data_IF_121776538373
#
_entry.id   IF_121776538373
#
_cell.length_a   1.000
_cell.length_b   1.000
_cell.length_c   1.000
_cell.angle_alpha   90.00
_cell.angle_beta   90.00
_cell.angle_gamma   90.00
#
_symmetry.space_group_name_H-M   'P 1'
#
loop_
_entity.id
_entity.type
_entity.pdbx_description
1 polymer ?
#
# COMPACT_ATOMS: atom_id res chain seq x y z
N UNK A 1 -27.74 -23.80 -0.38
CA UNK A 1 -28.96 -24.17 -1.53
C UNK A 1 -27.87 -23.08 -2.53
N UNK A 2 -27.37 -23.84 -3.68
CA UNK A 2 -27.52 -24.70 -5.12
C UNK A 2 -27.82 -23.97 -6.21
N UNK A 3 -27.46 -23.65 -7.38
CA UNK A 3 -27.31 -24.90 -8.04
C UNK A 3 -26.51 -24.42 -9.18
N UNK A 4 -25.71 -25.59 -9.67
CA UNK A 4 -24.61 -25.47 -11.24
C UNK A 4 -25.38 -25.67 -12.07
N UNK A 5 -25.57 -25.06 -13.57
CA UNK A 5 -25.41 -25.66 -14.75
C UNK A 5 -24.59 -25.04 -15.79
N UNK A 6 -23.37 -25.56 -16.62
CA UNK A 6 -23.40 -26.47 -17.70
C UNK A 6 -24.06 -26.48 -18.60
N UNK A 7 -23.53 -25.88 -19.49
CA UNK A 7 -24.19 -26.55 -20.76
C UNK A 7 -22.97 -26.67 -21.89
N UNK A 8 -23.06 -27.64 -22.03
CA UNK A 8 -22.52 -28.46 -23.26
C UNK A 8 -23.55 -28.67 -24.53
N UNK A 9 -23.39 -28.49 -25.73
CA UNK A 9 -23.88 -28.83 -26.91
C UNK A 9 -23.94 -28.09 -27.90
N UNK A 10 -23.17 -28.35 -29.61
CA UNK A 10 -23.40 -30.08 -30.14
C UNK A 10 -22.95 -29.84 -31.49
N UNK A 11 -22.14 -31.02 -31.93
CA UNK A 11 -21.76 -31.03 -33.64
C UNK A 11 -23.13 -30.73 -34.67
N UNK A 12 -22.45 -30.82 -35.71
CA UNK A 12 -23.38 -31.26 -37.01
C UNK A 12 -22.21 -31.10 -38.13
N UNK A 13 -22.40 -32.32 -39.29
CA UNK A 13 -22.00 -32.78 -39.93
C UNK A 13 -22.36 -32.81 -41.48
N UNK A 14 -21.69 -33.17 -42.15
CA UNK A 14 -21.68 -33.44 -43.86
C UNK A 14 -21.39 -32.45 -44.75
N UNK A 15 -20.60 -33.13 -45.71
CA UNK A 15 -20.31 -34.01 -46.87
C UNK A 15 -20.87 -33.30 -48.34
N UNK A 16 -20.49 -33.28 -49.28
CA UNK A 16 -19.30 -34.00 -50.16
C UNK A 16 -19.15 -33.04 -51.23
N UNK A 17 -17.78 -33.44 -51.89
CA UNK A 17 -17.09 -34.00 -53.47
C UNK A 17 -17.61 -32.67 -54.58
N UNK A 18 -16.43 -32.69 -55.30
CA UNK A 18 -15.29 -33.67 -56.53
C UNK A 18 -13.87 -32.57 -56.84
N UNK A 19 -13.31 -33.57 -56.74
CA UNK A 19 -12.27 -33.65 -58.20
C UNK A 19 -11.43 -32.38 -58.37
N UNK A 20 -9.95 -32.24 -58.90
CA UNK A 20 -8.80 -33.04 -58.04
C UNK A 20 -7.67 -31.96 -58.79
N UNK A 21 -6.52 -32.25 -58.03
CA UNK A 21 -5.41 -32.71 -58.88
C UNK A 21 -4.38 -33.48 -57.82
N UNK A 22 -3.85 -34.37 -58.47
CA UNK A 22 -2.34 -35.42 -58.26
C UNK A 22 -1.10 -34.52 -57.58
N UNK A 23 -0.57 -34.97 -56.36
CA UNK A 23 0.91 -35.03 -56.36
C UNK A 23 1.18 -35.92 -55.24
N UNK A 24 1.24 -37.04 -55.46
CA UNK A 24 1.99 -37.71 -54.30
C UNK A 24 3.57 -37.65 -54.36
N UNK A 25 4.50 -37.76 -53.55
CA UNK A 25 5.30 -38.86 -53.13
C UNK A 25 5.71 -38.45 -51.54
N UNK A 26 5.79 -39.62 -50.65
CA UNK A 26 7.06 -40.17 -50.05
C UNK A 26 7.23 -39.33 -48.70
N UNK A 27 6.12 -40.29 -47.47
CA UNK A 27 6.71 -40.74 -46.17
C UNK A 27 8.65 -40.90 -46.74
N UNK A 28 9.55 -40.30 -46.04
CA UNK A 28 10.38 -41.07 -45.73
C UNK A 28 11.20 -40.51 -44.63
N UNK A 29 11.64 -40.95 -43.40
CA UNK A 29 12.80 -41.24 -42.59
C UNK A 29 13.37 -39.81 -42.15
N UNK A 30 12.39 -39.89 -40.79
CA UNK A 30 13.11 -38.51 -39.89
C UNK A 30 14.14 -39.51 -38.72
N UNK A 31 15.13 -39.91 -39.20
CA UNK A 31 16.34 -40.07 -38.68
C UNK A 31 17.27 -40.11 -39.28
N UNK A 32 17.44 -39.54 -40.17
CA UNK A 32 18.93 -38.75 -40.78
C UNK A 32 19.18 -37.52 -41.25
N UNK A 33 19.59 -36.66 -40.52
CA UNK A 33 19.96 -35.19 -40.40
C UNK A 33 20.34 -34.87 -39.33
N UNK A 34 21.25 -35.46 -39.05
CA UNK A 34 22.14 -35.10 -37.59
C UNK A 34 23.55 -34.62 -39.06
N UNK A 35 23.09 -33.39 -39.39
CA UNK A 35 23.94 -32.36 -40.41
C UNK A 35 25.24 -32.16 -39.51
N UNK A 36 26.67 -32.74 -39.61
CA UNK A 36 27.57 -32.29 -39.90
C UNK A 36 28.16 -30.44 -39.28
N UNK A 37 27.82 -30.38 -37.79
CA UNK A 37 27.90 -28.78 -37.34
C UNK A 37 28.95 -28.59 -36.44
N UNK A 38 29.92 -27.68 -36.63
CA UNK A 38 31.05 -27.59 -35.64
C UNK A 38 30.64 -26.46 -34.91
N UNK A 39 30.61 -26.71 -33.58
CA UNK A 39 30.31 -25.70 -32.50
C UNK A 39 29.83 -25.46 -31.22
N UNK A 40 29.52 -24.99 -30.39
CA UNK A 40 29.14 -25.50 -29.16
C UNK A 40 27.06 -25.71 -28.73
N UNK A 41 26.89 -26.38 -27.64
CA UNK A 41 25.44 -26.13 -27.77
C UNK A 41 25.10 -26.25 -26.34
N UNK A 42 24.52 -25.66 -25.79
CA UNK A 42 23.24 -26.19 -24.38
C UNK A 42 22.65 -27.20 -24.62
N UNK A 43 22.37 -28.46 -23.99
CA UNK A 43 21.82 -29.38 -23.92
C UNK A 43 21.49 -30.41 -22.32
N UNK A 44 20.29 -29.98 -22.45
CA UNK A 44 19.81 -30.57 -20.84
C UNK A 44 20.88 -29.71 -19.79
N UNK A 45 20.85 -28.68 -19.95
CA UNK A 45 22.31 -27.93 -19.31
C UNK A 45 23.86 -28.13 -19.50
N UNK A 46 23.82 -29.25 -19.55
CA UNK A 46 25.09 -28.79 -20.09
C UNK A 46 25.84 -28.47 -21.22
N UNK A 47 27.21 -28.18 -21.30
CA UNK A 47 27.84 -27.39 -22.62
C UNK A 47 28.91 -28.53 -23.38
N UNK A 48 28.24 -28.61 -24.22
CA UNK A 48 28.76 -29.56 -25.35
C UNK A 48 29.16 -28.96 -26.10
N UNK A 49 30.72 -29.49 -26.80
CA UNK A 49 31.72 -29.03 -27.71
C UNK A 49 31.38 -29.84 -28.91
N UNK A 50 30.79 -29.49 -30.09
CA UNK A 50 30.77 -30.41 -31.10
C UNK A 50 32.31 -29.82 -32.58
N UNK A 51 32.90 -30.86 -32.83
CA UNK A 51 33.84 -30.47 -33.87
C UNK A 51 33.61 -31.96 -34.91
N UNK A 52 34.00 -31.55 -36.25
CA UNK A 52 34.62 -32.48 -37.49
C UNK A 52 35.82 -32.80 -37.36
N UNK A 53 36.31 -34.11 -37.24
CA UNK A 53 37.46 -34.27 -37.48
C UNK A 53 38.37 -34.28 -38.55
N UNK A 54 38.21 -33.25 -39.59
CA UNK A 54 39.03 -32.82 -40.92
C UNK A 54 38.46 -31.88 -41.51
N UNK A 55 39.09 -31.00 -41.09
CA UNK A 55 40.02 -29.93 -42.11
C UNK A 55 40.57 -28.55 -41.34
N UNK A 56 41.48 -27.54 -42.35
CA UNK A 56 42.46 -27.14 -42.11
C UNK A 56 41.99 -26.00 -41.47
N UNK A 57 42.56 -25.46 -40.16
CA UNK A 57 42.83 -23.83 -39.88
C UNK A 57 41.85 -22.95 -39.97
N UNK A 58 41.62 -22.27 -38.85
CA UNK A 58 41.19 -21.21 -38.38
C UNK A 58 39.72 -20.76 -37.61
N UNK A 59 38.81 -21.75 -38.00
CA UNK A 59 37.15 -21.90 -37.38
C UNK A 59 37.15 -21.99 -35.96
N UNK A 60 37.57 -20.82 -34.65
CA UNK A 60 37.43 -20.81 -33.19
C UNK A 60 36.11 -20.75 -32.84
N UNK A 61 35.72 -22.05 -32.02
CA UNK A 61 34.64 -21.95 -31.18
C UNK A 61 34.74 -21.09 -30.08
N UNK A 62 34.14 -20.70 -29.83
CA UNK A 62 33.95 -19.11 -29.01
C UNK A 62 32.62 -19.04 -27.48
N UNK A 63 32.48 -19.13 -26.28
CA UNK A 63 31.96 -19.15 -25.67
C UNK A 63 31.73 -17.95 -24.97
N UNK A 64 30.36 -17.27 -24.49
CA UNK A 64 30.21 -16.25 -23.55
C UNK A 64 29.96 -16.68 -22.51
N UNK A 65 30.43 -16.06 -21.36
CA UNK A 65 29.48 -16.34 -19.74
C UNK A 65 28.30 -15.46 -19.67
N UNK A 66 27.75 -15.82 -19.14
CA UNK A 66 26.53 -14.81 -18.68
C UNK A 66 26.15 -14.94 -17.06
N UNK A 67 25.40 -13.30 -16.94
CA UNK A 67 25.04 -13.09 -15.35
C UNK A 67 24.14 -14.56 -14.82
N UNK A 68 24.29 -14.61 -13.40
CA UNK A 68 23.42 -16.16 -12.58
C UNK A 68 24.49 -17.52 -12.77
N UNK A 69 25.64 -17.37 -13.73
CA UNK A 69 26.50 -18.58 -13.39
C UNK A 69 27.83 -17.96 -13.59
N UNK A 70 28.59 -18.89 -12.92
CA UNK A 70 30.23 -18.87 -13.13
C UNK A 70 30.84 -19.71 -13.48
N UNK A 71 31.29 -19.38 -15.08
CA UNK A 71 32.09 -20.70 -16.17
C UNK A 71 33.45 -20.54 -15.54
N UNK A 72 33.01 -21.67 -15.59
CA UNK A 72 35.01 -22.49 -15.32
C UNK A 72 35.61 -23.44 -16.80
N UNK A 73 36.56 -22.77 -17.25
CA UNK A 73 37.27 -23.08 -18.74
C UNK A 73 38.67 -23.76 -17.79
N UNK A 74 38.87 -25.36 -18.23
CA UNK A 74 39.78 -25.98 -17.76
C UNK A 74 40.36 -25.08 -15.71
N UNK A 75 39.40 -25.22 -14.85
CA UNK A 75 39.12 -24.83 -13.53
C UNK A 75 39.53 -23.07 -13.36
N UNK A 76 39.59 -22.23 -14.56
CA UNK A 76 39.66 -20.52 -14.60
C UNK A 76 38.42 -19.79 -14.64
N UNK A 77 38.20 -19.19 -13.62
CA UNK A 77 36.98 -18.56 -13.80
C UNK A 77 36.85 -17.38 -15.18
N UNK A 78 35.82 -17.61 -15.97
CA UNK A 78 35.69 -16.82 -17.27
C UNK A 78 34.82 -15.43 -16.95
N UNK A 79 35.27 -13.75 -17.71
CA UNK A 79 34.11 -12.84 -17.05
C UNK A 79 33.41 -12.80 -18.32
N UNK A 80 31.72 -12.61 -18.19
CA UNK A 80 31.10 -12.32 -18.61
C UNK A 80 30.77 -11.80 -19.63
N UNK A 81 31.84 -10.31 -19.87
CA UNK A 81 32.32 -9.72 -20.90
C UNK A 81 33.01 -10.22 -21.89
N UNK A 82 34.33 -11.33 -22.10
CA UNK A 82 34.86 -11.73 -23.20
C UNK A 82 34.60 -12.56 -22.96
N UNK A 83 34.97 -12.57 -24.54
CA UNK A 83 34.99 -14.32 -25.46
C UNK A 83 36.24 -14.64 -25.03
N UNK A 84 35.60 -16.50 -24.93
CA UNK A 84 36.79 -17.56 -24.69
C UNK A 84 36.75 -18.24 -26.04
N UNK A 85 37.91 -18.86 -26.13
CA UNK A 85 37.64 -19.82 -27.08
C UNK A 85 37.97 -20.86 -26.75
N UNK A 86 37.32 -22.20 -27.05
CA UNK A 86 37.35 -23.42 -26.72
C UNK A 86 37.29 -24.15 -27.37
N UNK A 87 37.48 -25.70 -27.15
CA UNK A 87 37.90 -26.69 -28.25
C UNK A 87 37.20 -28.16 -26.89
N UNK A 88 37.37 -29.05 -28.02
CA UNK A 88 36.68 -30.16 -27.41
C UNK A 88 37.86 -31.13 -26.34
N UNK A 89 38.91 -30.58 -25.69
CA UNK A 89 39.69 -30.97 -25.60
C UNK A 89 38.99 -30.08 -23.78
N UNK A 90 39.02 -29.22 -23.88
CA UNK A 90 38.49 -28.05 -22.60
C UNK A 90 38.10 -28.41 -21.60
N UNK A 91 37.65 -28.57 -20.41
CA UNK A 91 37.32 -29.08 -19.10
C UNK A 91 36.33 -27.32 -19.12
N UNK A 92 34.84 -27.65 -19.32
CA UNK A 92 33.71 -26.59 -19.29
C UNK A 92 32.65 -26.87 -18.11
N UNK A 93 32.87 -26.06 -16.90
CA UNK A 93 32.17 -26.24 -16.12
C UNK A 93 31.39 -25.22 -15.61
N UNK A 94 30.55 -25.32 -14.80
CA UNK A 94 29.69 -23.72 -14.40
C UNK A 94 29.29 -24.45 -13.18
N UNK A 95 28.81 -23.33 -12.06
CA UNK A 95 28.95 -23.20 -10.91
C UNK A 95 27.45 -21.73 -11.06
N UNK A 96 26.43 -22.81 -10.95
CA UNK A 96 24.88 -21.81 -10.68
C UNK A 96 24.83 -20.87 -9.70
N UNK A 97 24.82 -19.63 -9.41
CA UNK A 97 24.77 -18.94 -8.15
C UNK A 97 23.16 -19.27 -8.05
N UNK A 98 23.09 -19.12 -6.48
CA UNK A 98 22.19 -19.07 -5.58
C UNK A 98 21.42 -18.22 -4.62
N UNK A 99 20.02 -17.89 -4.60
CA UNK A 99 20.18 -16.49 -3.90
C UNK A 99 18.87 -17.37 -2.50
N UNK A 100 19.58 -17.15 -1.05
CA UNK A 100 18.59 -17.82 -0.17
C UNK A 100 17.05 -17.04 -0.32
N UNK A 101 16.31 -18.28 0.43
CA UNK A 101 14.85 -17.57 0.43
C UNK A 101 15.14 -16.38 1.55
N UNK A 102 14.56 -14.79 1.20
CA UNK A 102 14.83 -14.21 2.24
C UNK A 102 13.14 -13.85 2.96
N UNK A 103 12.96 -13.75 4.23
CA UNK A 103 12.01 -13.16 4.78
C UNK A 103 12.12 -11.37 5.16
N UNK A 104 11.40 -10.42 4.63
CA UNK A 104 11.10 -8.92 5.33
C UNK A 104 10.21 -8.58 6.03
N UNK A 105 10.95 -7.93 7.24
CA UNK A 105 9.27 -7.76 8.19
C UNK A 105 10.02 -6.29 8.59
N UNK A 106 9.08 -5.17 7.92
CA UNK A 106 9.63 -3.64 7.93
C UNK A 106 8.45 -2.84 9.11
N UNK A 107 8.63 -2.44 9.66
CA UNK A 107 8.10 -1.64 10.79
C UNK A 107 8.39 0.18 10.51
N UNK A 108 6.89 0.93 9.97
CA UNK A 108 6.86 2.24 9.70
C UNK A 108 6.20 2.37 10.75
N UNK A 109 6.02 3.75 11.54
CA UNK A 109 5.66 4.38 12.61
C UNK A 109 5.38 5.90 11.76
N UNK A 110 4.14 6.64 12.10
CA UNK A 110 4.04 7.92 11.86
C UNK A 110 4.37 8.88 12.55
N UNK A 111 4.65 10.02 12.28
CA UNK A 111 5.38 11.25 13.00
C UNK A 111 4.72 11.21 14.12
N UNK A 112 3.27 11.32 14.38
CA UNK A 112 2.40 12.04 15.59
C UNK A 112 2.25 10.49 16.55
N UNK A 113 3.09 9.32 15.83
CA UNK A 113 3.21 7.85 17.03
C UNK A 113 1.97 7.24 16.82
N UNK A 114 0.85 7.76 16.07
CA UNK A 114 -0.62 7.57 16.33
C UNK A 114 -1.05 6.06 15.52
N UNK A 115 0.39 5.61 14.29
CA UNK A 115 0.02 4.51 13.70
C UNK A 115 1.13 3.67 13.29
N UNK A 116 0.79 2.40 13.15
CA UNK A 116 2.01 1.64 13.06
C UNK A 116 1.90 0.97 11.70
N UNK A 117 2.24 0.88 10.76
CA UNK A 117 1.89 0.04 9.37
C UNK A 117 3.10 -1.01 9.58
N UNK A 118 3.82 -2.03 8.69
CA UNK A 118 4.10 -3.01 8.74
C UNK A 118 4.05 -3.44 7.18
N UNK A 119 5.61 -3.93 6.37
CA UNK A 119 5.99 -4.02 5.47
C UNK A 119 6.16 -5.27 5.34
N UNK A 120 5.84 -6.32 4.89
CA UNK A 120 6.35 -8.04 4.85
C UNK A 120 6.22 -8.60 3.71
N UNK A 121 7.21 -8.77 3.27
CA UNK A 121 8.04 -9.27 2.14
C UNK A 121 8.66 -11.05 2.14
N UNK A 122 7.80 -12.01 1.72
CA UNK A 122 8.34 -13.25 1.48
C UNK A 122 9.28 -13.57 0.14
N UNK A 123 10.51 -13.50 -0.05
CA UNK A 123 11.45 -13.70 -1.39
C UNK A 123 12.01 -15.04 -1.08
N UNK A 124 11.25 -15.95 -2.38
CA UNK A 124 11.75 -17.32 -2.21
C UNK A 124 13.33 -17.76 -3.41
N UNK A 125 13.97 -18.71 -2.70
CA UNK A 125 15.07 -19.16 -3.28
C UNK A 125 15.21 -18.90 -5.01
N UNK A 126 16.30 -18.33 -5.45
CA UNK A 126 16.37 -18.29 -6.58
C UNK A 126 17.68 -19.24 -6.97
N UNK A 127 17.61 -20.27 -7.92
CA UNK A 127 18.66 -21.04 -9.19
C UNK A 127 18.67 -20.87 -10.09
N UNK A 128 19.96 -20.60 -11.06
CA UNK A 128 20.15 -19.84 -12.37
C UNK A 128 20.51 -20.79 -12.94
N UNK A 129 19.50 -21.72 -13.83
CA UNK A 129 19.59 -22.72 -14.94
C UNK A 129 20.02 -22.03 -16.57
N UNK A 130 20.70 -23.03 -17.01
CA UNK A 130 21.17 -22.59 -18.23
C UNK A 130 20.12 -23.10 -19.48
N UNK A 131 19.91 -21.85 -20.00
CA UNK A 131 18.67 -22.22 -21.09
C UNK A 131 19.51 -22.97 -22.63
N UNK A 132 18.80 -24.16 -22.94
CA UNK A 132 19.32 -24.66 -23.96
C UNK A 132 19.42 -24.24 -25.07
N UNK A 133 20.47 -24.08 -25.99
CA UNK A 133 20.78 -23.47 -27.17
C UNK A 133 21.15 -24.60 -28.33
N UNK A 134 20.19 -24.19 -29.10
CA UNK A 134 21.28 -25.34 -30.58
C UNK A 134 22.57 -24.88 -30.57
N UNK A 135 22.90 -25.89 -31.87
CA UNK A 135 24.63 -25.49 -32.01
C UNK A 135 25.14 -24.23 -32.31
N UNK A 136 26.41 -23.09 -32.05
CA UNK A 136 26.20 -22.10 -32.44
C UNK A 136 28.27 -21.89 -32.46
N UNK A 137 28.60 -21.45 -33.37
CA UNK A 137 29.98 -21.09 -33.40
C UNK A 137 30.46 -20.10 -32.19
N UNK A 138 29.79 -19.39 -32.07
CA UNK A 138 29.53 -18.04 -31.04
C UNK A 138 28.55 -18.11 -30.19
N UNK A 139 28.76 -19.20 -28.91
CA UNK A 139 28.16 -19.57 -28.24
C UNK A 139 27.53 -18.40 -26.58
N UNK A 140 26.90 -17.92 -26.71
CA UNK A 140 26.54 -16.75 -25.67
C UNK A 140 25.50 -17.27 -24.84
N UNK A 141 25.48 -17.90 -23.74
CA UNK A 141 25.21 -18.83 -22.56
C UNK A 141 23.91 -17.63 -21.98
N UNK A 142 22.77 -18.62 -21.63
CA UNK A 142 21.72 -17.43 -21.06
C UNK A 142 21.09 -18.64 -19.58
N UNK A 143 21.12 -17.82 -19.13
CA UNK A 143 20.23 -18.41 -17.72
C UNK A 143 18.76 -18.13 -17.62
N UNK A 144 17.78 -18.60 -17.37
CA UNK A 144 16.56 -18.47 -16.75
C UNK A 144 16.68 -18.25 -14.87
N UNK A 145 15.98 -17.74 -14.44
CA UNK A 145 15.76 -18.08 -12.96
C UNK A 145 14.91 -18.64 -13.06
N UNK A 146 15.06 -19.63 -11.73
CA UNK A 146 14.23 -20.99 -11.64
C UNK A 146 13.48 -20.23 -9.96
N UNK A 147 12.37 -20.53 -9.85
CA UNK A 147 11.97 -20.12 -8.25
C UNK A 147 11.83 -21.26 -7.80
N UNK A 148 12.49 -21.68 -6.05
CA UNK A 148 12.71 -22.79 -5.58
C UNK A 148 11.57 -22.50 -4.38
N UNK A 149 11.77 -22.97 -3.28
CA UNK A 149 10.73 -22.72 -2.25
C UNK A 149 11.23 -21.07 -1.65
N UNK A 150 9.62 -20.55 -0.99
CA UNK A 150 9.58 -19.45 0.45
C UNK A 150 9.64 -20.31 1.32
N UNK A 151 10.17 -18.85 2.02
CA UNK A 151 10.81 -19.19 3.34
C UNK A 151 9.51 -19.48 4.48
N UNK A 152 10.13 -20.05 4.94
CA UNK A 152 8.66 -20.42 6.22
C UNK A 152 7.66 -18.40 6.88
N UNK A 153 6.61 -18.46 6.66
CA UNK A 153 6.13 -17.48 6.96
C UNK A 153 6.00 -17.14 8.43
N UNK A 154 6.28 -15.87 8.79
CA UNK A 154 6.14 -15.30 10.15
C UNK A 154 5.14 -15.86 11.28
N UNK A 155 5.61 -16.39 12.10
CA UNK A 155 4.33 -16.81 12.79
C UNK A 155 3.89 -15.23 13.32
N UNK A 156 2.56 -15.17 14.37
CA UNK A 156 1.93 -14.39 14.96
C UNK A 156 2.73 -14.06 16.09
N UNK A 157 3.13 -14.92 16.81
CA UNK A 157 3.95 -14.75 18.21
C UNK A 157 5.53 -14.10 17.45
N UNK A 158 6.07 -14.51 16.50
CA UNK A 158 6.83 -13.98 16.31
C UNK A 158 6.71 -12.32 15.48
N UNK A 159 5.67 -12.25 15.13
CA UNK A 159 5.61 -11.01 14.88
C UNK A 159 4.83 -9.94 15.47
N UNK A 160 4.55 -10.27 17.11
CA UNK A 160 4.07 -9.68 18.48
C UNK A 160 5.53 -9.01 18.84
N UNK A 161 6.41 -10.31 18.60
CA UNK A 161 7.78 -9.96 19.60
C UNK A 161 8.73 -8.61 18.99
N UNK A 162 8.40 -8.77 16.96
CA UNK A 162 9.00 -7.77 16.36
C UNK A 162 8.48 -6.51 16.90
N UNK A 163 7.19 -6.34 17.05
CA UNK A 163 6.42 -5.42 17.23
C UNK A 163 6.84 -4.46 18.95
N UNK A 164 6.58 -5.93 19.72
CA UNK A 164 6.97 -5.41 20.99
C UNK A 164 8.64 -4.96 20.80
N UNK A 165 9.42 -5.67 20.42
CA UNK A 165 11.09 -4.97 20.11
C UNK A 165 11.08 -3.83 19.78
N UNK A 166 9.83 -3.19 19.04
CA UNK A 166 10.30 -1.66 18.53
C UNK A 166 9.14 -1.02 19.50
N UNK A 167 8.65 -1.33 20.81
CA UNK A 167 8.03 -0.89 21.79
C UNK A 167 6.89 -0.33 21.29
N UNK A 168 5.79 -1.23 20.48
CA UNK A 168 4.63 -0.60 19.58
C UNK A 168 4.21 -2.51 20.97
N UNK A 169 3.13 -1.75 21.58
CA UNK A 169 2.39 -2.30 22.64
C UNK A 169 0.87 -2.19 22.77
N UNK A 170 0.15 -1.44 22.46
CA UNK A 170 -1.05 -0.64 22.67
C UNK A 170 -1.67 -0.86 21.24
N UNK A 171 -3.05 -0.85 21.24
CA UNK A 171 -3.94 -0.68 19.95
C UNK A 171 -3.60 -1.77 18.92
N UNK A 172 -2.99 -2.76 19.20
CA UNK A 172 -2.81 -3.67 17.80
C UNK A 172 -3.84 -4.31 17.09
N UNK A 173 -4.05 -4.33 15.70
CA UNK A 173 -5.21 -4.78 15.16
C UNK A 173 -4.52 -6.20 14.77
N UNK A 174 -4.90 -7.03 15.57
CA UNK A 174 -4.73 -8.63 15.36
C UNK A 174 -5.03 -9.15 13.61
N UNK A 175 -6.28 -8.56 13.42
CA UNK A 175 -6.78 -9.20 11.88
C UNK A 175 -5.48 -8.79 11.01
N UNK A 176 -5.35 -7.29 10.76
CA UNK A 176 -4.33 -7.17 9.66
C UNK A 176 -3.01 -7.86 9.68
N UNK A 177 -2.35 -7.57 11.37
CA UNK A 177 -1.34 -8.72 11.42
C UNK A 177 -1.32 -9.76 10.86
N UNK A 178 -2.41 -10.60 10.98
CA UNK A 178 -2.39 -11.60 10.27
C UNK A 178 -2.39 -11.77 8.97
N UNK A 179 -3.16 -11.11 8.32
CA UNK A 179 -3.45 -11.01 6.86
C UNK A 179 -1.83 -11.00 6.51
N UNK A 180 -0.84 -9.75 7.07
CA UNK A 180 0.17 -9.41 6.52
C UNK A 180 1.18 -10.41 6.41
N UNK A 181 1.27 -10.82 7.96
CA UNK A 181 2.54 -12.56 7.88
C UNK A 181 1.66 -13.49 6.84
N UNK A 182 0.32 -13.80 6.45
CA UNK A 182 0.14 -14.53 5.80
C UNK A 182 -0.16 -14.62 3.95
N UNK A 183 0.04 -13.38 3.62
CA UNK A 183 0.11 -12.98 2.63
C UNK A 183 1.84 -13.26 2.20
N UNK A 184 1.97 -13.29 0.38
CA UNK A 184 3.42 -13.11 0.06
C UNK A 184 4.34 -12.02 0.14
N UNK A 185 3.42 -11.06 -0.14
CA UNK A 185 3.72 -9.86 -0.12
C UNK A 185 2.68 -8.95 0.42
N UNK A 186 2.94 -7.90 1.23
CA UNK A 186 2.36 -7.30 1.80
C UNK A 186 2.70 -6.01 2.29
N UNK A 187 1.71 -4.94 1.15
CA UNK A 187 2.75 -3.61 0.99
C UNK A 187 1.59 -2.62 2.40
N UNK A 188 2.22 -1.76 2.85
CA UNK A 188 1.53 -1.17 4.57
C UNK A 188 0.84 -1.68 4.68
N UNK A 189 0.37 -2.23 5.33
CA UNK A 189 -0.58 -2.59 6.29
C UNK A 189 -0.50 -2.06 7.77
N UNK A 190 -1.70 -1.60 8.17
CA UNK A 190 -1.99 -0.78 9.62
C UNK A 190 -2.05 -1.85 10.53
N UNK A 191 -1.29 -2.04 11.40
CA UNK A 191 -1.30 -2.86 12.35
C UNK A 191 -1.44 -2.54 13.82
N UNK A 192 -1.11 -1.31 14.35
CA UNK A 192 -1.50 -0.55 15.50
C UNK A 192 -1.76 0.84 15.32
N UNK A 193 -2.84 1.09 16.31
CA UNK A 193 -3.56 2.47 15.81
C UNK A 193 -3.79 3.31 17.30
N UNK A 194 -3.37 4.07 17.85
CA UNK A 194 -3.28 4.84 18.81
C UNK A 194 -4.97 5.57 19.60
N UNK A 195 -4.96 5.77 20.89
CA UNK A 195 -6.53 6.42 21.08
C UNK A 195 -6.16 8.21 21.42
N UNK A 196 -6.80 8.68 20.48
CA UNK A 196 -6.70 9.98 20.49
C UNK A 196 -7.09 10.81 21.60
N UNK A 197 -6.18 11.61 22.20
CA UNK A 197 -6.80 12.32 23.26
C UNK A 197 -8.10 13.29 22.56
N UNK A 198 -8.93 13.49 23.67
CA UNK A 198 -10.77 14.28 23.01
C UNK A 198 -10.29 15.26 24.48
N UNK A 199 -9.86 16.64 24.23
CA UNK A 199 -10.22 17.80 24.39
C UNK A 199 -11.58 18.08 25.66
N UNK A 200 -10.91 18.64 26.27
CA UNK A 200 -12.68 19.54 26.99
C UNK A 200 -13.27 20.69 26.25
N UNK A 201 -14.58 20.42 26.62
CA UNK A 201 -15.27 21.89 25.58
C UNK A 201 -15.72 22.35 26.93
N UNK A 202 -15.52 23.74 26.63
CA UNK A 202 -15.91 24.97 28.11
C UNK A 202 -17.34 25.26 27.98
N UNK A 203 -17.89 25.25 28.68
CA UNK A 203 -19.49 25.99 29.16
C UNK A 203 -19.43 27.22 27.94
N UNK A 204 -20.75 27.08 26.96
CA UNK A 204 -20.65 27.82 26.16
C UNK A 204 -22.47 28.94 26.34
N UNK A 205 -22.35 29.47 26.02
CA UNK A 205 -23.47 30.23 25.80
C UNK A 205 -24.34 30.49 24.27
N UNK A 206 -25.07 30.17 24.01
CA UNK A 206 -25.79 30.09 22.82
C UNK A 206 -27.07 31.42 22.87
N UNK A 207 -26.27 32.22 22.18
CA UNK A 207 -27.73 33.51 22.61
C UNK A 207 -28.72 33.06 21.64
N UNK A 208 -30.02 33.76 21.81
CA UNK A 208 -31.19 32.97 21.50
C UNK A 208 -31.93 34.12 20.36
N UNK A 209 -31.62 35.43 20.47
CA UNK A 209 -31.90 37.03 20.23
C UNK A 209 -31.27 37.49 19.27
N UNK A 210 -31.08 38.22 18.33
CA UNK A 210 -30.51 39.03 17.34
C UNK A 210 -29.80 39.94 18.39
N UNK A 211 -28.45 40.15 18.18
CA UNK A 211 -27.76 41.11 19.02
C UNK A 211 -27.91 42.26 17.69
N UNK A 212 -27.32 43.32 17.89
CA UNK A 212 -27.21 44.63 17.08
C UNK A 212 -26.39 44.35 16.15
N UNK A 213 -27.41 43.96 15.02
CA UNK A 213 -26.22 43.31 13.60
C UNK A 213 -27.14 44.78 12.97
N UNK A 214 -25.93 45.84 11.94
CA UNK A 214 -25.84 46.16 11.63
C UNK A 214 -26.45 46.20 10.40
N UNK A 215 -27.67 46.39 9.78
CA UNK A 215 -28.34 46.24 8.68
C UNK A 215 -27.50 46.63 7.45
N UNK A 216 -27.00 45.95 6.79
CA UNK A 216 -26.29 46.58 5.61
C UNK A 216 -27.14 46.94 4.41
N UNK A 217 -26.87 48.00 4.15
CA UNK A 217 -27.55 49.19 3.53
C UNK A 217 -27.20 48.55 1.75
N UNK A 218 -28.54 48.63 1.14
CA UNK A 218 -28.13 47.92 -0.21
C UNK A 218 -28.18 49.81 -0.83
N UNK A 219 -26.68 50.07 -1.01
CA UNK A 219 -26.31 51.30 -1.80
C UNK A 219 -27.09 51.51 -2.97
N UNK A 220 -28.20 50.84 -3.62
CA UNK A 220 -28.39 51.04 -5.20
C UNK A 220 -29.88 51.60 -5.07
N UNK A 221 -30.46 52.01 -3.77
CA UNK A 221 -31.98 52.80 -3.70
C UNK A 221 -31.38 54.59 -3.53
N UNK A 222 -32.00 55.10 -4.62
CA UNK A 222 -31.77 56.53 -4.65
C UNK A 222 -33.24 57.31 -3.14
N UNK A 223 -33.72 56.33 -2.33
CA UNK A 223 -34.04 56.46 -1.17
C UNK A 223 -33.41 57.27 -0.27
N UNK A 224 -34.06 58.23 0.66
CA UNK A 224 -33.72 58.98 1.31
C UNK A 224 -33.66 58.05 2.29
N UNK A 225 -32.20 57.80 2.90
CA UNK A 225 -31.42 57.07 3.87
C UNK A 225 -32.29 57.52 5.44
N UNK A 226 -33.01 56.69 6.25
CA UNK A 226 -33.42 57.15 7.68
C UNK A 226 -32.23 56.63 8.64
N UNK A 227 -31.83 57.50 8.57
CA UNK A 227 -30.06 56.91 9.52
C UNK A 227 -31.03 56.90 10.53
N UNK A 228 -32.06 57.09 11.08
CA UNK A 228 -32.76 57.01 12.80
C UNK A 228 -32.89 55.39 12.54
N UNK A 229 -33.16 54.63 11.48
CA UNK A 229 -33.14 53.07 11.62
C UNK A 229 -32.41 51.99 11.16
N UNK A 230 -31.25 52.31 11.43
CA UNK A 230 -30.34 51.75 10.91
C UNK A 230 -30.00 50.26 11.93
N UNK A 231 -30.17 50.68 13.16
CA UNK A 231 -29.66 50.07 14.16
C UNK A 231 -31.38 49.53 14.32
N UNK A 232 -31.42 47.40 14.30
CA UNK A 232 -32.32 47.03 15.01
C UNK A 232 -32.18 46.82 16.53
N UNK A 233 -32.91 47.60 17.25
CA UNK A 233 -32.55 47.31 18.79
C UNK A 233 -33.48 46.20 19.15
N UNK A 234 -33.27 44.96 19.57
CA UNK A 234 -33.95 43.84 20.47
C UNK A 234 -34.21 44.32 21.36
N UNK A 235 -35.68 44.56 21.45
CA UNK A 235 -36.24 44.58 22.94
C UNK A 235 -36.69 43.53 23.22
N UNK A 236 -37.01 43.18 24.24
CA UNK A 236 -37.27 41.56 24.42
C UNK A 236 -38.04 41.86 25.86
N UNK A 237 -39.40 40.94 25.78
CA UNK A 237 -40.04 40.87 27.13
C UNK A 237 -39.90 40.19 28.34
N UNK A 238 -40.13 40.27 29.54
CA UNK A 238 -40.37 39.91 30.45
C UNK A 238 -40.69 38.09 30.38
N UNK A 239 -39.94 37.33 31.06
CA UNK A 239 -39.77 35.74 30.64
C UNK A 239 -39.42 35.22 29.70
N UNK A 240 -39.09 36.67 28.53
CA UNK A 240 -38.23 35.82 27.25
C UNK A 240 -36.82 35.28 27.59
N UNK A 241 -36.61 33.79 26.48
CA UNK A 241 -35.40 33.47 27.20
C UNK A 241 -34.16 33.83 26.24
N UNK A 242 -33.11 34.30 26.34
CA UNK A 242 -32.04 35.24 26.32
C UNK A 242 -30.87 34.07 25.47
N UNK A 243 -30.46 33.41 26.55
CA UNK A 243 -29.43 32.36 26.08
C UNK A 243 -29.79 30.85 26.84
N UNK A 244 -29.06 30.06 26.23
CA UNK A 244 -29.02 28.93 26.55
C UNK A 244 -27.78 28.09 26.87
N UNK A 245 -27.09 27.95 27.81
CA UNK A 245 -26.15 27.69 28.44
C UNK A 245 -26.03 26.25 28.44
N UNK A 246 -24.80 25.59 27.18
CA UNK A 246 -24.23 24.47 26.68
C UNK A 246 -23.27 24.02 28.02
N UNK A 247 -23.55 23.06 28.62
CA UNK A 247 -22.88 22.44 29.83
C UNK A 247 -21.56 22.01 29.22
N UNK A 248 -19.84 21.83 29.85
CA UNK A 248 -19.29 21.51 29.63
C UNK A 248 -18.93 20.38 29.21
N UNK A 249 -18.42 19.86 28.80
CA UNK A 249 -18.04 18.35 28.33
C UNK A 249 -16.66 17.94 29.01
N UNK A 250 -16.67 17.10 29.68
CA UNK A 250 -15.27 16.43 30.12
C UNK A 250 -14.47 15.55 28.91
N UNK A 251 -13.17 15.72 28.63
CA UNK A 251 -12.86 14.94 27.62
C UNK A 251 -12.47 13.80 28.36
N UNK A 252 -11.36 13.00 27.21
CA UNK A 252 -10.35 12.05 27.54
C UNK A 252 -8.98 11.98 27.08
N UNK A 253 -8.40 11.51 28.15
CA UNK A 253 -6.77 11.23 27.95
C UNK A 253 -7.05 10.35 26.80
N UNK A 254 -5.77 10.17 25.72
CA UNK A 254 -5.62 9.87 24.79
C UNK A 254 -3.98 8.81 25.07
N UNK A 255 -3.67 7.90 24.37
CA UNK A 255 -2.79 7.03 23.80
C UNK A 255 -2.06 6.70 23.15
N UNK A 256 -0.85 6.85 22.79
CA UNK A 256 -0.13 6.43 21.50
C UNK A 256 0.46 5.06 21.73
N UNK A 257 0.95 4.45 20.35
CA UNK A 257 1.05 2.95 19.84
C UNK A 257 2.41 2.74 20.81
N UNK A 258 2.80 3.34 21.46
CA UNK A 258 4.33 3.16 22.67
C UNK A 258 3.71 2.88 24.16
N UNK A 259 2.14 3.56 24.74
CA UNK A 259 1.48 3.95 25.58
C UNK A 259 2.05 4.61 26.55
N UNK A 260 2.37 6.10 25.51
CA UNK A 260 2.33 7.09 26.34
C UNK A 260 0.99 8.11 26.52
N UNK A 261 0.89 8.58 27.29
CA UNK A 261 -0.29 9.03 27.95
C UNK A 261 -0.24 10.40 26.68
N UNK A 262 -1.37 10.27 25.94
CA UNK A 262 -1.86 11.96 25.57
C UNK A 262 -2.64 12.59 26.44
N UNK A 263 -2.54 13.92 26.69
CA UNK A 263 -3.12 14.39 28.25
C UNK A 263 -3.90 15.22 27.48
N UNK A 264 -5.34 15.32 27.85
CA UNK A 264 -6.54 16.24 26.86
C UNK A 264 -5.84 17.48 27.46
N UNK A 265 -6.10 18.67 26.64
CA UNK A 265 -6.73 19.77 27.40
C UNK A 265 -7.61 20.34 28.06
N UNK A 266 -6.81 20.27 29.29
CA UNK A 266 -7.81 20.60 30.51
C UNK A 266 -8.50 22.65 30.15
N UNK A 267 -9.74 22.60 30.14
CA UNK A 267 -10.10 23.98 30.41
C UNK A 267 -10.93 23.77 31.48
N UNK A 268 -10.37 25.17 32.37
CA UNK A 268 -11.13 25.40 33.75
C UNK A 268 -11.94 26.58 33.22
N UNK A 269 -13.54 26.29 33.85
CA UNK A 269 -14.87 26.78 33.39
C UNK A 269 -14.52 27.92 34.28
N UNK A 270 -14.95 28.94 33.20
CA UNK A 270 -15.56 30.58 33.81
C UNK A 270 -16.51 30.44 34.27
N UNK A 271 -17.26 30.76 35.40
CA UNK A 271 -18.39 31.15 36.06
C UNK A 271 -19.41 32.18 35.07
N UNK A 272 -20.65 31.76 34.58
CA UNK A 272 -21.68 32.73 33.91
C UNK A 272 -21.96 34.17 34.77
N UNK A 273 -21.39 35.02 34.28
CA UNK A 273 -22.46 36.60 34.94
C UNK A 273 -23.94 37.00 34.65
N UNK A 274 -24.61 36.53 35.54
CA UNK A 274 -25.86 37.33 35.41
C UNK A 274 -25.74 38.48 36.13
N UNK A 275 -26.50 39.43 34.85
CA UNK A 275 -26.45 40.74 35.24
C UNK A 275 -27.87 41.20 35.47
N UNK A 276 -28.27 42.43 35.79
CA UNK A 276 -29.58 43.10 36.48
C UNK A 276 -30.31 42.39 35.35
N UNK A 277 -31.60 42.62 35.95
CA UNK A 277 -32.65 42.56 34.43
C UNK A 277 -32.79 41.04 33.92
N UNK A 278 -31.76 40.24 34.39
CA UNK A 278 -31.99 39.03 33.74
C UNK A 278 -31.63 37.77 35.10
N UNK A 279 -32.81 36.35 35.07
CA UNK A 279 -31.91 35.05 35.52
C UNK A 279 -32.40 33.79 35.08
N UNK A 280 -31.11 32.97 36.47
CA UNK A 280 -30.70 31.23 35.38
C UNK A 280 -31.82 31.02 35.82
N UNK A 281 -32.33 30.18 35.18
CA UNK A 281 -33.71 28.77 35.05
C UNK A 281 -32.92 28.00 34.35
N UNK A 282 -32.45 26.80 34.82
CA UNK A 282 -31.40 25.75 34.89
C UNK A 282 -30.49 25.93 34.25
N UNK A 283 -30.70 25.71 32.34
CA UNK A 283 -29.79 25.80 31.59
C UNK A 283 -30.30 27.14 30.58
N UNK A 284 -30.92 27.90 30.76
CA UNK A 284 -31.37 29.03 30.61
C UNK A 284 -31.62 30.02 31.03
N UNK A 285 -31.49 31.50 30.33
CA UNK A 285 -30.74 32.39 31.01
C UNK A 285 -32.44 33.60 30.47
N UNK A 286 -32.94 33.81 31.45
CA UNK A 286 -34.52 34.75 30.81
C UNK A 286 -34.65 36.41 31.41
N UNK A 287 -35.08 36.67 30.48
CA UNK A 287 -35.12 38.00 31.08
C UNK A 287 -36.29 38.19 32.29
N UNK A 288 -36.38 39.06 32.94
CA UNK A 288 -37.10 39.54 34.83
C UNK A 288 -37.75 40.88 34.17
N UNK A 289 -37.07 41.68 33.29
CA UNK A 289 -38.23 42.71 32.94
C UNK A 289 -38.10 43.31 31.82
N UNK A 290 -38.65 43.99 31.22
CA UNK A 290 -38.58 44.16 29.55
C UNK A 290 -37.97 45.45 29.30
N UNK A 291 -36.92 45.04 28.42
CA UNK A 291 -36.15 46.28 27.91
C UNK A 291 -34.84 45.73 26.88
N UNK A 292 -33.66 46.22 26.78
CA UNK A 292 -32.99 45.81 25.92
C UNK A 292 -31.89 45.20 26.70
N UNK A 293 -31.87 43.65 25.89
CA UNK A 293 -30.66 42.77 26.44
C UNK A 293 -29.42 43.17 25.89
N UNK A 294 -28.72 42.84 26.73
CA UNK A 294 -27.01 43.03 26.57
C UNK A 294 -26.03 41.79 26.91
N UNK A 295 -26.21 40.87 25.94
CA UNK A 295 -25.05 39.99 26.39
C UNK A 295 -23.43 40.11 25.53
N UNK A 296 -22.54 40.33 26.55
CA UNK A 296 -21.36 39.92 25.97
C UNK A 296 -20.66 38.77 26.50
N UNK A 297 -20.15 38.16 25.44
CA UNK A 297 -19.66 36.84 25.69
C UNK A 297 -20.01 36.12 26.56
N UNK A 298 -19.88 35.63 28.13
CA UNK A 298 -20.35 35.40 29.06
C UNK A 298 -21.11 36.63 30.01
N UNK A 299 -21.51 37.13 30.10
CA UNK A 299 -22.36 38.35 30.51
C UNK A 299 -23.55 38.96 30.20
N UNK A 300 -24.57 38.47 30.67
CA UNK A 300 -25.92 38.73 29.90
C UNK A 300 -26.90 39.98 31.19
N UNK A 301 -26.91 40.91 30.41
CA UNK A 301 -27.74 41.79 31.33
C UNK A 301 -29.02 42.54 30.31
N UNK A 302 -30.18 42.91 31.08
CA UNK A 302 -31.20 43.74 30.66
C UNK A 302 -31.61 44.85 31.56
N UNK A 303 -31.18 45.99 30.44
CA UNK A 303 -31.26 47.38 31.06
C UNK A 303 -33.23 47.88 30.42
#
# INVERSE_FOLDING_TARGET
>A
MGKISSMFLQKNSNIKTENSDNYNLSETNKSDEIQTLVGARVENGKIIVCKKTSDNDSETVTIKSCDGIELLINGQPCDNKTLYTITESDEIEYISKKTEAIRNFNIEISEDKMKCCVIVEYIPEYTYELVDKSIHRNLALKTKKVEGNYPNKYTISEAKEILKKNNIIEGIIYRNLIEACSSLKCESMLVATGIPAVDDKPTEIKILFDLEEKKVLNELSEDKIDYKNLYSIANIEEGQVLAEIIPSEIGNDGKNIFGEILKRKSIKDKPIKIGEGCKMDNDKIIATKTGRPCCKKRHCKCK
#
